data_IF_333113544005
#
_entry.id   IF_333113544005
#
_cell.length_a   1.000
_cell.length_b   1.000
_cell.length_c   1.000
_cell.angle_alpha   90.00
_cell.angle_beta   90.00
_cell.angle_gamma   90.00
#
_symmetry.space_group_name_H-M   'P 1'
#
loop_
_entity.id
_entity.type
_entity.pdbx_description
1 polymer ?
#
# COMPACT_ATOMS: atom_id res chain seq x y z
N UNK A 1 24.68 -7.56 -14.09
CA UNK A 1 24.61 -6.61 -13.87
C UNK A 1 24.97 -6.70 -12.10
N UNK A 2 25.70 -6.09 -11.36
CA UNK A 2 26.26 -6.24 -9.98
C UNK A 2 25.40 -5.96 -9.05
N UNK A 3 25.14 -6.58 -8.24
CA UNK A 3 23.92 -6.21 -6.72
C UNK A 3 24.81 -5.30 -5.67
N UNK A 4 24.96 -4.54 -5.40
CA UNK A 4 25.40 -3.72 -4.41
C UNK A 4 24.56 -4.02 -3.33
N UNK A 5 25.04 -4.58 -2.04
CA UNK A 5 24.67 -4.07 -0.57
C UNK A 5 24.98 -3.59 0.06
N UNK A 6 23.87 -2.84 0.84
CA UNK A 6 23.54 -1.86 1.64
C UNK A 6 22.88 -2.06 3.00
N UNK A 7 22.53 -1.72 4.09
CA UNK A 7 22.44 -1.61 5.13
C UNK A 7 21.54 -0.38 5.58
N UNK A 8 20.48 -0.51 5.49
CA UNK A 8 19.41 0.29 6.01
C UNK A 8 19.07 0.07 7.49
N UNK A 9 19.50 1.61 8.26
CA UNK A 9 18.82 1.81 9.41
C UNK A 9 17.66 2.34 9.41
N UNK A 10 16.70 1.62 10.33
CA UNK A 10 15.30 2.19 10.42
C UNK A 10 14.84 2.53 11.82
N UNK A 11 14.69 3.73 12.48
CA UNK A 11 14.49 4.43 13.94
C UNK A 11 12.81 4.40 13.82
N UNK A 12 12.11 3.88 15.15
CA UNK A 12 11.46 4.29 15.35
C UNK A 12 11.25 4.65 17.02
N UNK A 13 10.51 5.50 17.27
CA UNK A 13 10.55 6.33 18.87
C UNK A 13 11.89 5.79 19.37
N UNK A 14 12.33 4.84 19.86
CA UNK A 14 13.28 4.45 20.72
C UNK A 14 14.10 3.53 20.28
N UNK A 15 13.48 2.83 19.13
CA UNK A 15 13.53 1.26 18.92
C UNK A 15 14.22 1.18 17.13
N UNK A 16 15.58 0.48 17.31
CA UNK A 16 16.04 0.57 15.57
C UNK A 16 16.18 -0.79 15.52
N UNK A 17 16.32 -0.86 13.81
CA UNK A 17 16.41 -2.20 13.27
C UNK A 17 17.49 -1.50 12.35
N UNK A 18 18.63 -3.12 11.53
CA UNK A 18 19.00 -2.63 10.37
C UNK A 18 18.18 -3.91 9.25
N UNK A 19 17.91 -3.40 8.30
CA UNK A 19 17.47 -4.53 7.54
C UNK A 19 18.46 -4.62 6.09
N UNK A 20 18.86 -5.83 5.42
CA UNK A 20 19.67 -5.40 4.70
C UNK A 20 18.98 -4.89 2.63
N UNK A 21 19.60 -4.79 2.51
CA UNK A 21 19.34 -4.02 1.47
C UNK A 21 19.96 -4.39 -0.03
N UNK A 22 19.57 -5.14 -0.83
CA UNK A 22 20.35 -5.53 -2.31
C UNK A 22 19.81 -4.27 -3.42
N UNK A 23 20.37 -3.63 -4.18
CA UNK A 23 20.22 -2.30 -4.93
C UNK A 23 21.18 -2.57 -6.67
N UNK A 24 20.75 -2.24 -7.16
CA UNK A 24 21.45 -2.39 -8.93
C UNK A 24 22.31 -1.17 -8.62
N UNK A 25 21.89 0.13 -7.98
CA UNK A 25 22.40 1.41 -8.01
C UNK A 25 22.10 1.90 -6.70
N UNK A 26 23.11 3.01 -6.52
CA UNK A 26 22.37 4.09 -5.73
C UNK A 26 21.40 4.91 -5.33
N UNK A 27 20.92 5.25 -6.77
CA UNK A 27 19.84 5.56 -6.98
C UNK A 27 18.63 4.75 -6.52
N UNK A 28 18.18 3.09 -6.87
CA UNK A 28 17.20 2.41 -6.62
C UNK A 28 17.66 2.04 -4.82
N UNK A 29 19.10 1.71 -4.31
CA UNK A 29 18.87 1.74 -3.04
C UNK A 29 18.16 2.78 -1.99
N UNK A 30 17.99 3.81 -3.08
CA UNK A 30 17.39 5.33 -1.83
C UNK A 30 16.31 4.93 -2.02
N UNK A 31 15.25 4.57 -2.87
CA UNK A 31 13.90 4.36 -3.66
C UNK A 31 13.55 3.57 -2.32
N UNK A 32 14.36 2.37 -2.57
CA UNK A 32 14.08 1.16 -1.15
C UNK A 32 14.10 1.16 -0.13
N UNK A 33 15.20 1.94 0.24
CA UNK A 33 15.16 2.85 1.43
C UNK A 33 13.62 3.53 1.94
N UNK A 34 13.21 4.36 1.34
CA UNK A 34 12.34 5.33 1.06
C UNK A 34 10.88 4.19 1.61
N UNK A 35 10.81 3.65 0.57
CA UNK A 35 9.55 2.71 0.49
C UNK A 35 9.46 1.59 1.75
N UNK A 36 10.79 1.48 2.13
CA UNK A 36 10.83 0.64 3.97
C UNK A 36 10.60 1.36 4.86
N UNK A 37 10.86 2.78 4.45
CA UNK A 37 10.88 3.40 5.68
C UNK A 37 9.33 4.14 5.91
N UNK A 38 8.29 3.77 4.84
CA UNK A 38 7.05 4.30 4.45
C UNK A 38 6.58 3.14 4.90
N UNK A 39 6.63 2.04 4.91
CA UNK A 39 6.09 0.44 5.14
C UNK A 39 6.49 0.56 6.63
N UNK A 40 7.44 0.39 7.36
CA UNK A 40 7.48 0.44 8.58
C UNK A 40 6.81 1.89 9.55
N UNK A 41 6.60 3.04 9.00
CA UNK A 41 6.21 4.44 9.15
C UNK A 41 7.36 4.74 10.17
N UNK A 42 8.75 4.65 9.82
CA UNK A 42 10.04 4.93 10.29
C UNK A 42 9.76 6.42 11.01
N UNK A 43 10.39 6.67 11.97
CA UNK A 43 10.79 8.24 12.54
C UNK A 43 12.39 8.80 11.40
N UNK A 44 12.91 8.17 11.19
CA UNK A 44 14.50 8.27 10.77
C UNK A 44 15.05 6.60 9.86
N UNK A 45 15.30 7.21 8.88
CA UNK A 45 16.08 6.16 7.96
C UNK A 45 17.49 6.54 7.43
N UNK A 46 18.64 5.36 7.76
CA UNK A 46 19.77 6.08 7.06
C UNK A 46 19.72 4.63 5.92
N UNK A 47 20.87 5.01 5.03
CA UNK A 47 21.41 3.82 4.25
C UNK A 47 22.90 4.30 4.05
N UNK A 48 23.27 2.80 4.73
CA UNK A 48 24.98 2.92 4.52
C UNK A 48 25.26 1.71 3.88
N UNK A 49 26.61 1.66 3.20
CA UNK A 49 27.38 0.61 2.22
C UNK A 49 27.64 -0.26 3.46
N UNK A 50 27.63 -1.67 2.85
CA UNK A 50 27.88 -2.89 3.73
C UNK A 50 26.32 -3.77 3.89
N UNK A 51 26.91 -4.82 4.95
CA UNK A 51 26.40 -6.04 4.95
C UNK A 51 25.29 -5.75 6.10
N UNK A 52 24.16 -5.78 6.34
CA UNK A 52 23.29 -6.57 7.13
C UNK A 52 23.15 -7.91 7.39
N UNK A 53 22.23 -7.98 8.41
CA UNK A 53 22.08 -9.87 8.70
C UNK A 53 20.45 -9.58 7.96
N UNK A 54 20.80 -10.86 6.57
CA UNK A 54 19.40 -10.91 6.04
C UNK A 54 18.34 -11.95 6.85
N UNK A 55 17.49 -11.07 6.73
CA UNK A 55 16.36 -11.57 7.60
C UNK A 55 15.22 -11.64 6.39
N UNK A 56 13.71 -12.37 7.31
CA UNK A 56 12.92 -12.28 6.62
C UNK A 56 11.90 -11.00 6.15
N UNK A 57 12.15 -9.80 6.65
CA UNK A 57 11.49 -8.76 6.12
C UNK A 57 12.79 -8.41 4.62
N UNK A 58 13.83 -8.37 4.79
CA UNK A 58 14.74 -8.12 3.76
C UNK A 58 14.44 -9.01 2.55
N UNK A 59 14.03 -10.05 2.80
CA UNK A 59 13.56 -10.89 1.55
C UNK A 59 12.22 -10.89 1.52
N UNK A 60 11.69 -10.43 1.53
CA UNK A 60 10.26 -9.80 1.44
C UNK A 60 10.24 -8.34 0.53
N UNK A 61 11.05 -7.55 0.97
CA UNK A 61 11.50 -5.84 0.35
C UNK A 61 12.31 -6.24 -0.41
N UNK A 62 13.02 -7.19 -1.01
CA UNK A 62 13.85 -7.71 -2.15
C UNK A 62 13.32 -7.85 -3.02
N UNK A 63 12.15 -9.29 -2.96
CA UNK A 63 10.97 -9.39 -3.81
C UNK A 63 10.40 -8.37 -4.47
N UNK A 64 9.67 -7.44 -3.30
CA UNK A 64 9.18 -5.90 -3.79
C UNK A 64 9.78 -5.11 -4.79
N UNK A 65 11.22 -4.91 -4.06
CA UNK A 65 11.91 -4.12 -4.89
C UNK A 65 12.19 -4.58 -6.45
N UNK A 66 12.40 -5.84 -6.90
CA UNK A 66 12.31 -6.47 -8.37
C UNK A 66 11.11 -6.69 -8.88
N UNK A 67 9.98 -6.62 -8.35
CA UNK A 67 8.62 -7.30 -8.60
C UNK A 67 9.01 -8.76 -8.82
N UNK A 68 9.50 -9.30 -8.41
CA UNK A 68 9.74 -10.85 -8.37
C UNK A 68 8.62 -11.45 -7.38
N UNK A 69 7.88 -11.76 -7.83
CA UNK A 69 6.55 -12.11 -7.81
C UNK A 69 6.00 -12.66 -8.96
N UNK A 70 5.48 -14.36 -8.80
CA UNK A 70 4.64 -14.99 -10.27
C UNK A 70 3.26 -14.85 -9.64
N UNK A 71 2.65 -14.30 -10.91
CA UNK A 71 0.93 -14.38 -10.60
C UNK A 71 0.46 -15.36 -10.44
N UNK A 72 0.82 -16.38 -10.54
CA UNK A 72 0.25 -18.35 -10.50
C UNK A 72 0.38 -18.87 -9.79
N UNK A 73 1.71 -17.84 -9.00
CA UNK A 73 2.46 -19.05 -7.98
C UNK A 73 2.25 -17.89 -6.18
N UNK A 74 1.64 -18.86 -5.50
CA UNK A 74 2.01 -18.16 -3.62
C UNK A 74 3.50 -17.60 -3.86
N UNK A 75 3.31 -16.85 -3.03
CA UNK A 75 4.41 -16.08 -2.00
C UNK A 75 4.59 -16.39 -0.75
N UNK A 76 4.31 -17.85 0.23
CA UNK A 76 4.30 -18.26 1.11
C UNK A 76 5.25 -17.74 2.84
N UNK A 77 4.67 -16.63 3.43
CA UNK A 77 5.20 -15.96 4.52
C UNK A 77 6.08 -17.03 5.36
N UNK A 78 7.23 -17.23 5.54
CA UNK A 78 7.97 -18.57 6.62
C UNK A 78 8.28 -17.56 7.82
N UNK A 79 7.68 -16.36 8.28
CA UNK A 79 8.24 -15.88 9.20
C UNK A 79 6.90 -16.19 10.68
N UNK A 80 6.82 -15.31 11.60
CA UNK A 80 5.96 -15.73 12.65
C UNK A 80 4.35 -15.53 12.40
N UNK A 81 3.29 -15.70 12.99
CA UNK A 81 1.81 -15.86 12.50
C UNK A 81 1.17 -14.90 13.77
N UNK A 82 0.41 -14.63 13.56
CA UNK A 82 -0.69 -13.86 14.78
C UNK A 82 -2.13 -14.63 14.64
N UNK A 83 -2.63 -15.12 14.94
CA UNK A 83 -4.26 -15.68 14.52
C UNK A 83 -4.02 -16.27 13.49
N UNK A 84 -2.89 -16.92 12.72
CA UNK A 84 -2.85 -17.28 11.59
C UNK A 84 -3.04 -16.35 10.59
N UNK A 85 -2.20 -14.97 10.66
CA UNK A 85 -2.30 -13.94 10.09
C UNK A 85 -0.82 -13.95 9.68
N UNK A 86 -0.01 -13.60 8.71
CA UNK A 86 1.40 -13.73 8.72
C UNK A 86 1.44 -12.08 9.07
N UNK A 87 2.79 -12.02 10.19
CA UNK A 87 3.22 -11.12 10.93
C UNK A 87 4.57 -11.00 11.14
N UNK A 88 5.17 -9.99 11.92
CA UNK A 88 6.38 -10.09 12.16
C UNK A 88 6.33 -8.98 13.22
N UNK A 89 7.17 -9.42 14.59
CA UNK A 89 7.30 -8.38 15.63
C UNK A 89 9.08 -7.31 15.65
N UNK A 90 8.62 -6.30 15.29
CA UNK A 90 9.75 -5.29 15.05
C UNK A 90 9.63 -4.09 15.18
N UNK A 91 10.74 -3.60 15.87
CA UNK A 91 10.64 -2.13 16.59
C UNK A 91 9.52 -1.83 17.91
N UNK A 92 9.75 -3.07 18.73
CA UNK A 92 8.79 -3.36 19.94
C UNK A 92 7.17 -3.39 19.14
N UNK A 93 6.97 -3.91 18.13
CA UNK A 93 5.15 -3.32 18.01
C UNK A 93 5.21 -4.73 16.62
N UNK A 94 3.77 -5.17 17.25
CA UNK A 94 3.66 -6.25 15.55
C UNK A 94 3.24 -5.38 14.77
N UNK A 95 3.90 -6.15 13.81
CA UNK A 95 3.35 -5.62 12.16
C UNK A 95 2.85 -6.52 11.27
N UNK A 96 1.83 -6.54 10.45
CA UNK A 96 0.86 -7.71 9.56
C UNK A 96 1.39 -7.38 8.27
N UNK A 97 2.09 -8.27 7.51
CA UNK A 97 2.90 -8.84 6.39
C UNK A 97 2.42 -7.93 5.13
N UNK A 98 0.46 -7.88 4.72
CA UNK A 98 -0.45 -7.37 3.83
C UNK A 98 -0.29 -6.14 4.33
N UNK A 99 -0.26 -5.41 5.77
CA UNK A 99 -0.56 -3.54 5.59
C UNK A 99 1.00 -3.47 5.60
N UNK A 100 2.15 -4.19 5.61
CA UNK A 100 3.47 -3.63 5.28
C UNK A 100 4.27 -3.50 3.53
N UNK A 101 3.30 -4.36 2.92
CA UNK A 101 3.28 -4.50 1.58
C UNK A 101 2.57 -2.90 1.04
N UNK A 102 1.37 -2.98 1.56
CA UNK A 102 0.39 -1.65 1.10
C UNK A 102 1.48 -0.31 1.32
N UNK A 103 2.21 -0.10 2.34
CA UNK A 103 3.09 0.91 2.80
C UNK A 103 4.04 0.69 1.91
N UNK A 104 4.40 0.19 1.65
CA UNK A 104 5.97 -0.48 0.59
C UNK A 104 5.15 -0.01 -0.86
N UNK A 105 4.67 -0.16 -1.08
CA UNK A 105 3.60 0.37 -2.66
C UNK A 105 3.16 1.84 -2.97
N UNK A 106 3.18 2.36 -1.49
CA UNK A 106 2.44 3.85 -1.47
C UNK A 106 1.06 3.32 -1.31
N UNK A 107 0.23 2.58 -0.98
CA UNK A 107 -1.06 2.60 -1.28
C UNK A 107 -1.58 3.12 0.09
N UNK A 108 -2.24 3.85 0.17
CA UNK A 108 -3.12 4.07 1.01
C UNK A 108 -3.47 3.16 2.39
N UNK A 109 -3.29 3.29 3.46
CA UNK A 109 -3.58 2.60 4.16
C UNK A 109 -5.13 2.26 5.26
N UNK A 110 -5.72 3.57 4.30
CA UNK A 110 -7.38 3.23 5.07
C UNK A 110 -7.98 1.91 4.63
N UNK A 111 -7.14 1.25 3.01
CA UNK A 111 -7.73 0.23 2.79
C UNK A 111 -7.18 -0.94 3.59
N UNK A 112 -7.97 -1.64 3.39
CA UNK A 112 -8.57 -3.00 3.66
C UNK A 112 -7.40 -4.37 2.70
N UNK A 113 -6.82 -5.27 3.48
CA UNK A 113 -6.25 -6.13 1.88
C UNK A 113 -6.99 -7.39 2.25
N UNK A 114 -7.31 -7.67 1.85
CA UNK A 114 -7.85 -8.76 1.46
C UNK A 114 -7.22 -9.79 0.37
N UNK A 115 -6.66 -10.88 1.17
CA UNK A 115 -6.51 -12.24 0.09
C UNK A 115 -7.16 -13.09 -0.49
N UNK A 116 -6.85 -12.37 -2.03
CA UNK A 116 -7.73 -13.74 -3.02
C UNK A 116 -7.47 -15.13 -3.33
N UNK A 117 -6.60 -15.54 -3.12
CA UNK A 117 -6.29 -17.03 -3.14
C UNK A 117 -6.37 -17.91 -1.64
N UNK A 118 -6.77 -18.88 -1.59
CA UNK A 118 -6.97 -19.48 -0.53
C UNK A 118 -6.20 -20.50 0.37
N UNK A 119 -4.98 -19.46 0.21
CA UNK A 119 -3.45 -20.06 0.94
C UNK A 119 -3.36 -18.81 2.12
N UNK A 120 -3.97 -18.99 3.69
CA UNK A 120 -3.82 -17.61 4.25
C UNK A 120 -2.26 -17.60 4.85
N UNK A 121 -1.65 -18.12 4.29
CA UNK A 121 0.19 -17.34 4.41
C UNK A 121 0.76 -16.85 3.37
N UNK A 122 -0.02 -16.73 2.24
CA UNK A 122 0.55 -15.37 0.77
C UNK A 122 0.34 -14.57 1.59
N UNK A 123 1.52 -13.68 1.36
CA UNK A 123 1.50 -12.96 1.13
C UNK A 123 2.14 -11.88 -0.20
N UNK A 124 1.89 -12.81 -1.55
CA UNK A 124 1.94 -12.15 -2.63
C UNK A 124 0.89 -10.91 -2.56
N UNK A 125 2.37 -9.55 -3.75
CA UNK A 125 0.86 -8.79 -3.84
C UNK A 125 -0.27 -8.62 -4.92
N UNK A 126 0.52 -9.96 -5.79
CA UNK A 126 -0.87 -10.06 -7.07
C UNK A 126 -2.25 -10.84 -6.57
N UNK A 127 -2.31 -11.98 -5.25
CA UNK A 127 -3.15 -12.46 -4.46
C UNK A 127 -4.05 -11.59 -3.20
N UNK A 128 -3.22 -10.01 -3.28
CA UNK A 128 -4.14 -9.47 -2.81
C UNK A 128 -4.85 -8.04 -3.19
N UNK A 129 -6.02 -8.51 -2.97
CA UNK A 129 -7.54 -7.30 -3.17
C UNK A 129 -7.23 -6.15 -2.09
N UNK A 130 -7.13 -4.95 -2.31
CA UNK A 130 -7.00 -3.46 -2.07
C UNK A 130 -7.87 -2.91 -1.66
N UNK A 131 -9.05 -3.29 -0.39
CA UNK A 131 -10.79 -1.81 -0.49
C UNK A 131 -10.35 -1.39 0.24
N UNK A 132 -11.21 -0.30 -0.05
CA UNK A 132 -11.37 0.80 0.70
C UNK A 132 -11.78 0.69 2.16
N UNK A 133 -12.43 -0.70 2.07
CA UNK A 133 -13.68 -1.21 3.26
C UNK A 133 -13.73 -2.43 3.60
N UNK A 134 -13.44 -3.10 3.99
CA UNK A 134 -13.73 -4.75 4.73
C UNK A 134 -14.72 -5.49 3.05
N UNK A 135 -16.21 -4.87 3.27
CA UNK A 135 -17.37 -4.97 2.18
C UNK A 135 -17.42 -3.90 1.01
N UNK A 136 -16.87 -3.33 0.82
CA UNK A 136 -15.91 -2.44 -0.26
C UNK A 136 -16.53 -3.35 -1.72
N UNK A 137 -17.15 -2.81 -2.68
CA UNK A 137 -17.41 -3.67 -3.63
C UNK A 137 -16.26 -3.10 -4.51
N UNK A 138 -15.96 -1.78 -4.47
CA UNK A 138 -14.48 -0.99 -4.99
C UNK A 138 -12.75 -0.61 -4.33
N UNK A 139 -12.06 -1.03 -5.15
CA UNK A 139 -10.93 -0.69 -4.60
C UNK A 139 -10.64 0.33 -4.49
N UNK A 140 -9.52 0.54 -3.51
CA UNK A 140 -8.51 2.17 -3.22
C UNK A 140 -8.54 2.39 -4.34
N UNK A 141 -7.73 2.15 -5.40
CA UNK A 141 -7.67 2.13 -7.21
C UNK A 141 -8.89 2.68 -7.91
N UNK A 142 -10.02 2.16 -7.87
CA UNK A 142 -11.34 2.38 -8.49
C UNK A 142 -12.02 3.73 -7.07
N UNK A 143 -11.73 3.52 -5.93
CA UNK A 143 -11.52 4.96 -5.94
C UNK A 143 -11.32 6.43 -5.97
N UNK A 144 -9.56 6.21 -6.24
CA UNK A 144 -9.04 7.16 -6.80
C UNK A 144 -10.05 7.53 -8.36
N UNK A 145 -10.19 6.36 -9.01
CA UNK A 145 -11.18 6.78 -10.13
C UNK A 145 -12.32 7.17 -10.53
N UNK A 146 -12.59 7.25 -9.22
CA UNK A 146 -14.16 7.64 -9.13
C UNK A 146 -14.18 8.98 -9.34
N UNK A 147 -13.40 9.34 -7.83
CA UNK A 147 -12.93 10.51 -7.34
C UNK A 147 -12.97 11.72 -8.46
N UNK A 148 -11.57 11.27 -9.39
CA UNK A 148 -11.20 11.54 -10.48
C UNK A 148 -12.30 11.93 -11.77
N UNK A 149 -13.36 11.23 -11.95
CA UNK A 149 -14.19 10.67 -13.03
C UNK A 149 -15.27 11.77 -12.43
N UNK A 150 -15.48 12.34 -11.06
CA UNK A 150 -16.56 12.66 -10.33
C UNK A 150 -15.96 14.45 -10.37
N UNK A 151 -14.43 14.68 -10.29
CA UNK A 151 -14.37 16.13 -10.41
C UNK A 151 -14.21 16.56 -11.92
N UNK A 152 -13.93 15.48 -12.83
CA UNK A 152 -14.28 16.15 -14.60
C UNK A 152 -15.72 15.94 -14.94
N UNK A 153 -16.85 16.43 -13.81
CA UNK A 153 -18.07 15.98 -14.41
C UNK A 153 -18.66 15.02 -14.90
N UNK A 154 -18.04 13.90 -14.66
CA UNK A 154 -18.85 12.60 -15.33
C UNK A 154 -19.81 12.30 -15.00
N UNK A 155 -20.95 11.68 -15.49
CA UNK A 155 -22.20 11.33 -14.71
C UNK A 155 -22.12 10.39 -13.82
N UNK A 156 -23.04 9.90 -12.91
CA UNK A 156 -22.79 8.43 -12.07
C UNK A 156 -23.26 7.38 -12.64
N UNK A 157 -23.75 7.25 -13.54
CA UNK A 157 -24.21 6.32 -14.53
C UNK A 157 -23.10 5.88 -15.41
N UNK A 158 -22.14 6.70 -16.43
CA UNK A 158 -21.05 6.28 -16.65
C UNK A 158 -19.91 6.04 -15.81
N UNK A 159 -19.52 6.46 -14.81
CA UNK A 159 -18.64 6.10 -14.15
C UNK A 159 -19.20 4.42 -13.43
N UNK A 160 -20.15 4.56 -13.13
CA UNK A 160 -20.98 3.16 -12.35
C UNK A 160 -20.69 1.67 -13.79
N UNK A 161 -21.00 2.40 -14.51
CA UNK A 161 -20.70 1.30 -15.92
C UNK A 161 -18.89 1.34 -16.03
N UNK A 162 -18.00 2.18 -15.72
CA UNK A 162 -17.00 1.99 -15.85
C UNK A 162 -16.16 1.39 -14.89
N UNK A 163 -16.81 1.32 -13.81
CA UNK A 163 -16.04 0.64 -12.54
C UNK A 163 -17.05 -0.97 -12.67
N UNK A 164 -17.75 -1.16 -13.39
CA UNK A 164 -18.54 -2.22 -13.10
C UNK A 164 -19.57 -2.78 -11.83
N UNK A 165 -19.97 -1.51 -11.30
CA UNK A 165 -20.69 -1.93 -10.27
C UNK A 165 -22.00 -1.31 -10.25
N UNK A 166 -22.86 -1.25 -10.11
CA UNK A 166 -24.71 -0.86 -9.53
C UNK A 166 -24.02 0.96 -8.76
N UNK A 167 -24.93 1.56 -9.64
CA UNK A 167 -25.13 3.06 -9.39
C UNK A 167 -25.17 3.29 -7.89
N UNK A 168 -25.80 2.67 -7.53
CA UNK A 168 -26.43 2.48 -5.71
C UNK A 168 -24.86 2.72 -5.12
N UNK A 169 -23.57 1.93 -5.21
CA UNK A 169 -22.74 1.88 -5.03
C UNK A 169 -21.78 3.03 -4.74
N UNK A 170 -22.23 4.12 -5.82
CA UNK A 170 -21.32 5.01 -5.96
C UNK A 170 -21.86 6.30 -5.30
N UNK A 171 -23.03 6.55 -5.33
CA UNK A 171 -24.12 7.36 -4.52
C UNK A 171 -23.58 6.91 -2.77
N UNK A 172 -23.39 5.49 -2.17
CA UNK A 172 -23.48 5.60 -1.13
C UNK A 172 -22.00 5.68 -0.47
N UNK A 173 -20.94 5.47 -1.50
CA UNK A 173 -19.59 6.12 -1.33
C UNK A 173 -19.35 7.37 -1.09
N UNK A 174 -20.13 8.44 -2.28
CA UNK A 174 -19.83 9.70 -2.31
C UNK A 174 -21.15 10.43 -0.85
N UNK A 175 -21.78 9.88 -0.08
CA UNK A 175 -22.61 10.26 0.91
C UNK A 175 -21.75 10.06 2.15
N UNK A 176 -21.13 9.18 1.56
CA UNK A 176 -20.07 9.02 2.98
C UNK A 176 -18.80 9.68 3.07
N UNK A 177 -18.55 10.22 1.93
CA UNK A 177 -17.48 11.12 1.72
C UNK A 177 -17.81 12.38 1.48
N UNK A 178 -17.40 13.04 2.92
CA UNK A 178 -18.12 14.43 2.92
C UNK A 178 -17.24 15.19 1.88
N UNK A 179 -17.59 15.43 0.65
CA UNK A 179 -17.15 16.13 -0.69
C UNK A 179 -17.19 17.46 -0.16
N UNK A 180 -16.82 18.44 0.36
CA UNK A 180 -16.80 19.93 0.39
C UNK A 180 -17.54 20.36 -0.83
N UNK A 181 -18.91 20.84 -0.68
CA UNK A 181 -19.46 21.21 -1.53
C UNK A 181 -19.08 22.70 -2.00
N UNK A 182 -18.05 22.56 -3.03
CA UNK A 182 -17.53 23.87 -3.73
C UNK A 182 -18.47 24.78 -3.62
N UNK A 183 -17.52 26.04 -3.42
CA UNK A 183 -18.40 27.65 -2.69
C UNK A 183 -19.58 28.03 -3.84
N UNK A 184 -20.38 27.73 -2.83
CA UNK A 184 -21.52 28.62 -3.48
C UNK A 184 -21.42 29.20 -4.63
N UNK A 185 -22.17 28.92 -5.85
CA UNK A 185 -22.09 30.10 -6.97
C UNK A 185 -22.99 31.56 -6.26
N UNK A 186 -21.73 32.48 -6.25
CA UNK A 186 -22.27 33.97 -6.31
C UNK A 186 -22.95 34.03 -7.31
N UNK A 187 -24.40 34.07 -7.48
CA UNK A 187 -25.45 34.30 -9.04
C UNK A 187 -25.39 35.56 -8.51
N UNK A 188 -24.58 36.92 -9.10
CA UNK A 188 -24.98 37.84 -9.16
C UNK A 188 -26.75 38.41 -9.42
N UNK A 189 -27.00 38.87 -8.11
CA UNK A 189 -28.54 39.77 -8.37
C UNK A 189 -28.34 40.84 -9.25
N UNK A 190 -28.89 40.36 -10.64
CA UNK A 190 -28.78 41.65 -11.76
C UNK A 190 -30.67 41.65 -11.47
N UNK A 191 -30.72 42.38 -10.83
CA UNK A 191 -32.10 43.24 -10.39
C UNK A 191 -31.95 44.39 -12.26
N UNK A 192 -33.20 44.20 -12.48
CA UNK A 192 -33.82 45.00 -13.40
C UNK A 192 -35.39 45.04 -13.12
#
# INVERSE_FOLDING_TARGET
>A
MTLTRYSLYIEKESKSIRIAVTANDAAHAQGQALDIARSLKADRSELDYGKAKNNKLSELYEKLAYNDFDYDSCFEWKGSVTNGVPSVYVLSRRYYIRPLILGYLDISQDNTVKNTCSNPLCVNPYHNQYLHEKNSKLGGGDLQMLLAFRSQGVSIPQIAKALKVHRSTIYRILKDERLSSGTKDHRQSARR
#
